data_IF_839421412966
#
_entry.id   IF_839421412966
#
_cell.length_a   1.000
_cell.length_b   1.000
_cell.length_c   1.000
_cell.angle_alpha   90.00
_cell.angle_beta   90.00
_cell.angle_gamma   90.00
#
_symmetry.space_group_name_H-M   'P 1'
#
loop_
_entity.id
_entity.type
_entity.pdbx_description
1 polymer ?
#
# COMPACT_ATOMS: atom_id res chain seq x y z
N UNK A 1 -7.83 -11.26 -24.50
CA UNK A 1 -6.33 -10.89 -24.16
C UNK A 1 -6.21 -10.80 -23.02
N UNK A 2 -4.97 -11.16 -21.99
CA UNK A 2 -5.29 -10.85 -20.81
C UNK A 2 -3.69 -10.24 -20.49
N UNK A 3 -3.67 -9.01 -20.11
CA UNK A 3 -2.15 -8.51 -19.83
C UNK A 3 -1.78 -8.45 -18.48
N UNK A 4 -1.53 -9.44 -18.08
CA UNK A 4 -1.39 -9.51 -16.36
C UNK A 4 -0.27 -7.87 -15.84
N UNK A 5 0.83 -7.55 -16.65
CA UNK A 5 1.96 -6.74 -16.27
C UNK A 5 0.88 -5.26 -16.60
N UNK A 6 -0.08 -4.85 -16.77
CA UNK A 6 -0.57 -3.57 -16.71
C UNK A 6 -1.28 -3.52 -15.92
N UNK A 7 -1.42 -4.20 -14.66
CA UNK A 7 -1.95 -4.59 -13.93
C UNK A 7 -1.25 -3.13 -12.95
N UNK A 8 -2.20 -2.22 -12.00
CA UNK A 8 -1.63 -0.95 -11.48
C UNK A 8 -1.46 0.19 -12.68
N UNK A 9 -1.06 -0.06 -13.30
CA UNK A 9 -0.88 1.05 -14.44
C UNK A 9 -2.14 1.92 -14.16
N UNK A 10 -1.23 3.55 -14.57
CA UNK A 10 -2.37 4.49 -15.05
C UNK A 10 -3.12 4.06 -15.99
N UNK A 11 -2.74 3.78 -17.08
CA UNK A 11 -3.55 3.63 -18.07
C UNK A 11 -4.05 2.11 -18.40
N UNK A 12 -4.48 1.31 -17.27
CA UNK A 12 -5.27 0.35 -17.46
C UNK A 12 -6.16 0.08 -17.61
N UNK A 13 -7.36 0.78 -17.51
CA UNK A 13 -8.45 0.86 -18.38
C UNK A 13 -8.29 1.87 -19.70
N UNK A 14 -7.49 2.88 -19.59
CA UNK A 14 -7.49 3.22 -21.04
C UNK A 14 -6.42 2.85 -22.15
N UNK A 15 -6.21 3.65 -23.20
CA UNK A 15 -5.82 3.61 -24.09
C UNK A 15 -4.30 3.78 -24.48
N UNK A 16 -3.14 2.81 -24.68
CA UNK A 16 -2.13 2.35 -23.92
C UNK A 16 -1.27 1.81 -25.23
N UNK A 17 -0.66 3.03 -26.04
CA UNK A 17 0.61 2.63 -27.60
C UNK A 17 1.11 1.25 -26.90
N UNK A 18 1.98 1.31 -25.82
CA UNK A 18 2.50 -0.19 -25.86
C UNK A 18 2.06 -1.75 -25.66
N UNK A 19 1.07 -1.08 -25.37
CA UNK A 19 0.03 -2.71 -25.03
C UNK A 19 -0.72 -2.92 -26.21
N UNK A 20 -1.15 -1.97 -27.23
CA UNK A 20 -1.61 -2.14 -28.95
C UNK A 20 -0.77 -2.30 -29.83
N UNK A 21 0.32 -2.16 -29.70
CA UNK A 21 2.09 -2.86 -30.45
C UNK A 21 2.44 -4.47 -29.94
N UNK A 22 2.16 -4.18 -28.74
CA UNK A 22 2.25 -5.94 -28.00
C UNK A 22 1.26 -6.72 -28.83
N UNK A 23 -0.51 -6.40 -28.86
CA UNK A 23 -1.09 -6.78 -29.52
C UNK A 23 -1.12 -7.06 -30.80
N UNK A 24 -0.76 -6.34 -31.43
CA UNK A 24 -0.41 -6.26 -32.92
C UNK A 24 0.37 -7.60 -33.23
N UNK A 25 1.64 -7.67 -32.52
CA UNK A 25 2.90 -8.23 -33.15
C UNK A 25 2.10 -9.79 -32.45
N UNK A 26 1.33 -9.95 -31.43
CA UNK A 26 0.78 -11.31 -31.32
C UNK A 26 -0.59 -12.06 -32.04
N UNK A 27 -1.04 -11.04 -32.48
CA UNK A 27 -2.50 -11.04 -33.32
C UNK A 27 -2.40 -12.28 -34.28
N UNK A 28 -3.24 -13.22 -34.20
CA UNK A 28 -3.35 -14.33 -34.95
C UNK A 28 -2.24 -15.78 -34.34
N UNK A 29 -1.54 -15.52 -33.50
CA UNK A 29 -0.64 -16.65 -32.78
C UNK A 29 -1.34 -17.43 -31.81
N UNK A 30 -2.83 -17.01 -31.88
CA UNK A 30 -3.81 -17.79 -30.67
C UNK A 30 -3.29 -17.84 -28.89
N UNK A 31 -2.74 -15.95 -28.98
CA UNK A 31 -2.04 -16.25 -27.73
C UNK A 31 -3.40 -15.17 -26.98
N UNK A 32 -3.53 -16.04 -25.56
CA UNK A 32 -4.76 -15.63 -24.83
C UNK A 32 -4.40 -15.12 -23.43
N UNK A 33 -2.99 -15.24 -23.29
CA UNK A 33 -2.49 -14.38 -22.20
C UNK A 33 -1.13 -14.33 -22.46
N UNK A 34 -0.59 -12.57 -21.57
CA UNK A 34 1.18 -12.18 -22.08
C UNK A 34 1.33 -11.60 -21.10
N UNK A 35 2.96 -12.73 -20.41
CA UNK A 35 3.30 -11.47 -18.93
C UNK A 35 5.18 -10.82 -19.67
N UNK A 36 4.58 -9.72 -19.68
CA UNK A 36 5.92 -8.74 -20.19
C UNK A 36 6.54 -7.65 -19.69
N UNK A 37 7.43 -7.37 -19.75
CA UNK A 37 7.87 -6.23 -18.82
C UNK A 37 8.05 -5.21 -19.46
N UNK A 38 7.01 -4.13 -19.03
CA UNK A 38 6.51 -2.89 -20.23
C UNK A 38 7.76 -1.69 -19.11
N UNK A 39 8.69 -1.63 -20.06
CA UNK A 39 9.53 0.53 -19.73
C UNK A 39 8.71 1.51 -19.42
N UNK A 40 7.41 1.53 -19.71
CA UNK A 40 6.56 2.58 -19.75
C UNK A 40 5.41 2.52 -18.50
N UNK A 41 5.90 1.35 -18.30
CA UNK A 41 4.40 1.45 -16.65
C UNK A 41 4.81 2.46 -16.24
N UNK A 42 3.71 3.06 -15.50
CA UNK A 42 3.29 3.80 -14.59
C UNK A 42 2.68 3.64 -13.29
N UNK A 43 3.11 3.71 -12.61
CA UNK A 43 1.97 3.13 -11.54
C UNK A 43 1.11 4.40 -10.98
N UNK A 44 -0.16 3.95 -11.11
CA UNK A 44 -1.79 4.92 -10.33
C UNK A 44 -1.24 5.35 -9.20
N UNK A 45 -0.65 4.05 -7.85
CA UNK A 45 -0.12 4.43 -6.76
C UNK A 45 1.12 4.34 -6.73
N UNK A 46 1.95 5.07 -5.96
CA UNK A 46 3.14 4.83 -5.68
C UNK A 46 3.37 5.01 -4.12
N UNK A 47 4.21 3.95 -3.83
CA UNK A 47 4.57 3.88 -1.94
C UNK A 47 4.72 5.40 -1.55
N UNK A 48 3.92 5.38 -0.26
CA UNK A 48 3.94 7.10 0.49
C UNK A 48 2.98 7.83 -0.47
N UNK A 49 2.48 7.50 -1.61
CA UNK A 49 0.67 8.45 -1.60
C UNK A 49 -0.03 8.06 -0.46
N UNK A 50 -0.89 9.33 -0.36
CA UNK A 50 -1.94 9.72 0.46
C UNK A 50 -3.26 9.72 -0.24
N UNK A 51 -3.47 8.23 0.02
CA UNK A 51 -5.35 8.04 -0.43
C UNK A 51 -6.23 7.20 0.88
N UNK A 52 -7.65 7.44 0.08
CA UNK A 52 -8.54 6.94 0.85
C UNK A 52 -8.42 5.52 0.62
N UNK A 53 -8.92 4.25 1.40
CA UNK A 53 -9.46 3.43 1.57
C UNK A 53 -10.38 2.57 1.93
N UNK A 54 -11.28 2.06 0.86
CA UNK A 54 -12.51 1.53 1.13
C UNK A 54 -12.43 -0.03 1.58
N UNK A 55 -12.82 -0.61 3.04
CA UNK A 55 -12.42 -1.53 3.54
C UNK A 55 -13.40 -1.97 4.42
N UNK A 56 -13.54 -3.05 5.19
CA UNK A 56 -14.43 -3.77 6.09
C UNK A 56 -14.06 -3.10 7.98
N UNK A 57 -15.32 -2.21 7.92
CA UNK A 57 -15.41 -1.87 9.96
C UNK A 57 -16.28 -2.95 10.21
N UNK A 58 -16.43 -2.71 11.83
CA UNK A 58 -16.79 -3.78 12.52
C UNK A 58 -17.55 -2.58 13.32
N UNK A 59 -19.35 -3.05 13.38
CA UNK A 59 -19.86 -1.95 14.83
C UNK A 59 -19.44 -2.95 16.27
N UNK A 60 -19.18 -2.35 17.29
CA UNK A 60 -18.59 -2.56 18.67
C UNK A 60 -19.38 -3.21 19.24
N UNK A 61 -21.54 -2.74 19.16
CA UNK A 61 -22.24 -2.84 20.01
C UNK A 61 -22.92 -4.11 19.07
N UNK A 62 -22.66 -4.22 17.93
CA UNK A 62 -24.35 -5.31 16.79
C UNK A 62 -23.79 -6.41 16.51
N UNK A 63 -24.84 -7.19 16.12
CA UNK A 63 -24.33 -8.80 15.96
C UNK A 63 -23.72 -9.19 14.82
N UNK A 64 -22.29 -8.82 14.43
CA UNK A 64 -21.49 -9.51 13.43
C UNK A 64 -21.66 -8.42 11.98
N UNK A 65 -22.33 -7.41 12.24
CA UNK A 65 -22.52 -6.55 11.15
C UNK A 65 -21.29 -6.02 10.46
N UNK A 66 -20.99 -6.20 9.05
CA UNK A 66 -19.64 -5.79 8.65
C UNK A 66 -20.20 -4.90 7.58
N UNK A 67 -20.11 -3.25 7.86
CA UNK A 67 -19.68 -2.18 6.74
C UNK A 67 -19.26 -1.94 6.00
N UNK A 68 -18.84 -1.39 5.06
CA UNK A 68 -17.99 -0.72 4.30
C UNK A 68 -17.79 0.88 4.28
N UNK A 69 -16.49 1.24 4.87
CA UNK A 69 -16.11 2.54 5.29
C UNK A 69 -14.77 2.75 4.72
N UNK A 70 -14.68 3.96 4.89
CA UNK A 70 -13.98 4.80 3.56
C UNK A 70 -12.55 5.16 4.88
N UNK A 71 -11.66 5.07 5.20
CA UNK A 71 -10.67 5.54 5.96
C UNK A 71 -9.15 6.11 5.08
N UNK A 72 -8.73 7.43 5.38
CA UNK A 72 -7.39 8.15 5.05
C UNK A 72 -6.63 7.13 5.43
N UNK A 73 -5.34 6.63 4.65
CA UNK A 73 -4.61 5.79 4.35
C UNK A 73 -2.98 6.11 3.74
N UNK A 74 -2.12 5.42 3.92
CA UNK A 74 -1.10 5.78 2.93
C UNK A 74 -0.63 4.53 2.19
N UNK A 75 -0.43 4.79 1.10
CA UNK A 75 0.22 3.47 0.42
C UNK A 75 1.65 3.09 0.74
N UNK A 76 1.53 1.85 0.92
CA UNK A 76 2.69 1.11 1.43
C UNK A 76 3.34 0.27 0.20
N UNK A 77 2.61 -0.44 -0.35
CA UNK A 77 3.58 -1.43 -1.78
C UNK A 77 2.29 -1.33 -2.90
N UNK A 78 2.59 -1.41 -4.12
CA UNK A 78 1.75 -1.67 -5.34
C UNK A 78 2.27 -3.31 -5.61
N UNK A 79 1.12 -4.11 -5.26
CA UNK A 79 1.18 -5.44 -6.39
C UNK A 79 0.45 -5.92 -6.99
N UNK A 80 0.49 -5.63 -8.75
CA UNK A 80 -0.35 -5.60 -9.42
C UNK A 80 -1.55 -5.12 -9.61
N UNK A 81 -2.96 -5.84 -9.58
CA UNK A 81 -3.96 -5.19 -9.25
C UNK A 81 -5.00 -4.76 -7.73
N UNK A 82 -3.79 -5.04 -6.79
CA UNK A 82 -3.74 -4.51 -5.41
C UNK A 82 -3.07 -3.95 -5.09
N UNK A 83 -3.00 -2.92 -3.40
CA UNK A 83 -2.46 -2.60 -3.04
C UNK A 83 -2.38 -2.93 -1.14
N UNK A 84 -1.53 -2.97 -0.40
CA UNK A 84 -1.03 -2.54 0.38
C UNK A 84 -0.75 -1.28 0.77
N UNK A 85 -1.84 -1.03 1.65
CA UNK A 85 -1.89 0.21 2.15
C UNK A 85 -1.76 0.19 4.33
N UNK A 86 -1.43 1.13 4.44
CA UNK A 86 -1.18 1.30 5.95
C UNK A 86 -2.71 2.62 6.63
N UNK A 87 -3.57 2.13 7.38
CA UNK A 87 -4.37 3.14 8.12
C UNK A 87 -4.01 3.54 9.51
N UNK A 88 -3.76 4.33 9.91
CA UNK A 88 -3.55 4.41 11.53
C UNK A 88 -4.50 4.35 12.33
N UNK A 89 -4.28 2.96 13.62
CA UNK A 89 -5.21 2.50 14.06
C UNK A 89 -5.89 3.91 15.27
N UNK A 90 -7.00 4.12 15.22
CA UNK A 90 -7.96 5.39 15.69
C UNK A 90 -8.07 6.16 14.40
N UNK A 91 -7.82 6.76 13.42
CA UNK A 91 -8.11 6.86 12.19
C UNK A 91 -9.61 7.39 11.83
N UNK A 92 -10.11 8.10 11.92
CA UNK A 92 -11.81 8.75 11.68
C UNK A 92 -11.69 8.58 9.90
N UNK A 93 -12.89 7.16 9.67
CA UNK A 93 -13.82 7.74 8.22
C UNK A 93 -14.28 9.40 8.36
N UNK A 94 -15.31 8.77 7.44
CA UNK A 94 -16.35 10.79 7.07
C UNK A 94 -17.69 10.22 8.09
N UNK A 95 -17.94 9.20 8.55
CA UNK A 95 -18.64 9.39 9.78
C UNK A 95 -17.93 9.47 11.21
N UNK A 96 -16.71 9.52 11.09
CA UNK A 96 -15.94 9.72 12.84
C UNK A 96 -16.29 8.50 13.62
N UNK A 97 -16.17 7.30 12.53
CA UNK A 97 -15.94 5.93 13.38
C UNK A 97 -14.29 5.34 12.95
N UNK A 98 -13.72 5.29 14.22
CA UNK A 98 -12.26 5.10 14.07
C UNK A 98 -12.09 3.93 13.60
N UNK A 99 -10.45 3.95 13.00
CA UNK A 99 -10.17 1.88 12.46
C UNK A 99 -9.67 1.49 13.46
N UNK A 100 -10.44 -0.05 13.73
CA UNK A 100 -9.92 -0.82 14.57
C UNK A 100 -9.24 -1.88 13.59
N UNK A 101 -8.02 -2.10 13.68
CA UNK A 101 -7.11 -3.44 12.77
C UNK A 101 -8.00 -4.79 13.67
N UNK A 102 -8.47 -5.73 12.99
CA UNK A 102 -8.71 -6.98 12.74
C UNK A 102 -7.92 -7.50 13.91
N UNK A 103 -8.37 -8.00 15.25
CA UNK A 103 -7.60 -8.71 15.87
C UNK A 103 -5.54 -7.92 16.47
N UNK A 104 -5.10 -8.82 16.06
CA UNK A 104 -3.42 -8.43 16.17
C UNK A 104 -3.14 -7.92 15.28
N UNK A 105 -3.85 -6.85 14.49
CA UNK A 105 -3.59 -5.95 12.89
C UNK A 105 -2.72 -5.28 13.48
N UNK A 106 -1.81 -4.77 12.58
CA UNK A 106 -1.17 -3.28 12.90
C UNK A 106 -1.45 -2.36 11.71
N UNK A 107 -2.94 -2.09 11.50
CA UNK A 107 -3.21 -1.01 9.99
C UNK A 107 -3.18 -1.60 9.14
N UNK A 108 -2.33 -2.53 8.52
CA UNK A 108 -1.69 -2.64 6.82
C UNK A 108 -2.98 -3.48 6.43
N UNK A 109 -4.10 -3.10 5.54
CA UNK A 109 -4.52 -3.78 4.50
C UNK A 109 -4.31 -3.91 3.16
N UNK A 110 -5.17 -5.12 2.81
CA UNK A 110 -4.49 -5.52 1.35
C UNK A 110 -5.92 -5.09 0.29
N UNK A 111 -6.03 -4.13 -0.43
CA UNK A 111 -7.22 -3.74 -1.06
C UNK A 111 -7.08 -3.90 -2.33
N UNK A 112 -8.43 -4.19 -3.15
CA UNK A 112 -7.98 -3.82 -4.51
C UNK A 112 -7.92 -2.25 -5.23
N UNK A 113 -7.40 -2.15 -6.19
CA UNK A 113 -7.33 -0.90 -6.67
C UNK A 113 -8.80 0.23 -6.71
N UNK A 114 -9.84 -0.48 -7.26
CA UNK A 114 -11.47 -0.06 -7.04
C UNK A 114 -11.78 0.33 -6.22
N UNK A 115 -11.30 0.06 -4.67
CA UNK A 115 -11.69 0.78 -3.52
C UNK A 115 -10.62 1.78 -2.93
N UNK A 116 -9.80 2.36 -4.09
CA UNK A 116 -8.31 3.32 -3.84
C UNK A 116 -8.95 4.58 -4.30
N UNK A 117 -8.53 5.75 -3.84
CA UNK A 117 -8.62 6.82 -4.62
C UNK A 117 -7.87 7.95 -3.50
N UNK A 118 -6.97 8.81 -4.71
CA UNK A 118 -6.45 9.86 -4.10
C UNK A 118 -6.83 10.72 -3.05
N UNK A 119 -6.26 11.08 -2.33
CA UNK A 119 -6.08 12.01 -1.53
C UNK A 119 -5.16 13.05 -1.18
N UNK A 120 -6.07 14.63 -1.11
CA UNK A 120 -4.89 15.55 -1.01
C UNK A 120 -4.31 15.70 0.08
N UNK A 121 -3.38 15.36 0.28
CA UNK A 121 -1.94 14.88 1.47
C UNK A 121 -1.02 15.01 1.54
N UNK A 122 0.13 15.85 2.14
CA UNK A 122 1.29 14.99 2.63
C UNK A 122 1.56 13.87 2.17
N UNK A 123 2.67 13.40 1.19
CA UNK A 123 3.09 11.87 0.90
C UNK A 123 4.05 11.54 2.13
N UNK A 124 3.92 10.57 2.80
CA UNK A 124 4.85 9.83 3.75
C UNK A 124 6.03 9.04 3.08
N UNK A 125 7.21 9.17 3.59
CA UNK A 125 8.13 8.20 2.98
C UNK A 125 8.13 6.78 3.75
N UNK A 126 7.96 6.25 3.33
CA UNK A 126 8.04 4.87 3.03
C UNK A 126 9.25 4.25 3.12
N UNK A 127 9.81 3.25 3.99
CA UNK A 127 11.35 3.15 3.70
C UNK A 127 11.38 1.55 2.84
N UNK A 128 11.98 1.43 1.94
CA UNK A 128 12.39 0.35 0.54
C UNK A 128 12.45 -0.63 1.56
N UNK A 129 13.55 -0.86 2.34
CA UNK A 129 14.06 -2.14 3.08
C UNK A 129 12.87 -2.65 3.67
N UNK A 130 12.05 -1.94 4.66
CA UNK A 130 11.35 -2.89 5.41
C UNK A 130 9.61 -2.45 5.09
N UNK A 131 9.40 -1.58 4.19
CA UNK A 131 8.26 -1.42 3.42
C UNK A 131 7.47 -1.04 4.95
N UNK A 132 7.89 0.13 6.15
CA UNK A 132 6.83 0.88 7.11
C UNK A 132 7.48 1.95 6.44
N UNK A 133 6.31 3.23 6.98
CA UNK A 133 6.48 4.60 7.18
C UNK A 133 7.53 4.87 7.75
N UNK A 134 8.42 5.47 7.64
CA UNK A 134 9.80 6.11 8.35
C UNK A 134 9.18 6.62 9.72
N UNK A 135 8.41 7.78 9.79
CA UNK A 135 7.62 8.31 11.16
C UNK A 135 7.53 7.67 12.29
N UNK A 136 7.02 5.99 12.25
CA UNK A 136 6.52 5.29 13.19
C UNK A 136 7.34 4.32 14.04
N UNK A 137 7.14 4.64 14.66
CA UNK A 137 7.88 3.58 15.67
C UNK A 137 8.11 2.21 15.28
N UNK A 138 9.42 2.15 15.62
CA UNK A 138 10.06 0.54 15.36
C UNK A 138 9.90 0.65 13.83
N UNK A 139 10.02 1.62 12.96
CA UNK A 139 11.14 1.52 11.58
C UNK A 139 12.85 1.66 12.14
N UNK A 140 12.82 2.21 13.15
CA UNK A 140 14.67 2.08 13.43
C UNK A 140 14.80 0.49 13.71
N UNK A 141 14.48 -0.66 14.65
CA UNK A 141 14.41 -1.47 14.72
C UNK A 141 14.72 -2.75 14.05
N UNK A 142 14.15 -2.69 12.99
CA UNK A 142 13.91 -3.26 11.79
C UNK A 142 14.62 -2.73 10.35
N UNK A 143 14.97 -1.71 10.28
CA UNK A 143 15.73 -1.00 9.03
C UNK A 143 17.12 -0.98 9.21
N UNK A 144 17.60 -1.90 8.21
CA UNK A 144 19.64 -2.77 8.32
C UNK A 144 19.92 -0.97 7.92
N UNK A 145 19.43 0.06 7.03
CA UNK A 145 19.98 1.01 6.75
C UNK A 145 19.33 2.45 8.20
N UNK A 146 18.94 2.32 8.94
CA UNK A 146 18.47 3.18 10.61
C UNK A 146 19.73 2.99 10.81
N UNK A 147 20.27 4.46 11.21
CA UNK A 147 21.17 5.11 11.88
C UNK A 147 21.11 4.40 13.59
N UNK A 148 22.48 2.57 13.25
CA UNK A 148 22.61 2.44 14.50
C UNK A 148 22.03 3.46 16.21
N UNK A 149 21.35 2.86 16.42
CA UNK A 149 21.03 3.65 18.30
C UNK A 149 22.85 3.20 18.45
N UNK A 150 23.59 4.47 19.01
CA UNK A 150 24.26 4.00 19.84
C UNK A 150 24.02 3.39 20.84
N UNK A 151 24.04 2.11 21.52
CA UNK A 151 24.28 1.53 22.22
C UNK A 151 24.95 2.18 23.13
N UNK A 152 24.89 3.47 23.75
CA UNK A 152 25.04 3.75 25.02
C UNK A 152 25.22 2.35 26.16
N UNK A 153 26.62 2.14 26.16
CA UNK A 153 26.06 1.12 27.08
C UNK A 153 26.99 1.73 28.39
N UNK A 154 25.95 1.65 29.55
CA UNK A 154 25.98 1.80 30.54
C UNK A 154 27.07 1.02 31.78
N UNK A 155 28.24 0.84 31.41
CA UNK A 155 29.47 0.61 31.86
C UNK A 155 30.46 1.37 32.27
N UNK A 156 30.60 1.25 33.73
CA UNK A 156 31.76 1.85 34.29
C UNK A 156 32.00 3.01 34.89
N UNK A 157 31.04 3.89 35.88
CA UNK A 157 31.99 4.11 37.27
C UNK A 157 31.86 3.21 38.25
N UNK A 158 32.62 2.69 38.19
CA UNK A 158 32.80 1.96 39.65
C UNK A 158 34.23 2.93 40.39
N UNK A 159 34.14 3.35 41.56
CA UNK A 159 35.06 3.96 42.78
C UNK A 159 34.47 5.48 43.12
N UNK A 160 33.94 5.52 44.11
CA UNK A 160 34.77 5.70 45.74
C UNK A 160 34.02 5.03 46.35
#
# INVERSE_FOLDING_TARGET
MTYRTCAGCVFRSGYCHAREAVKAQVSGLGVTSLKWRCKWKRLAFNPGDAVFVETIGYEPEGDEDVYISKWPATVIQAKGSRLICFIEPGALDDGEVPFEPKAHGNGHVKVPLARVSHRDAVREHVCDFCKRIVRLAGHEDYCRDAPQKQRFTDQAEYLF
#
